data_IF_688474287770
#
_entry.id   IF_688474287770
#
_cell.length_a   1.000
_cell.length_b   1.000
_cell.length_c   1.000
_cell.angle_alpha   90.00
_cell.angle_beta   90.00
_cell.angle_gamma   90.00
#
_symmetry.space_group_name_H-M   'P 1'
#
loop_
_entity.id
_entity.type
_entity.pdbx_description
1 polymer ?
#
# COMPACT_ATOMS: atom_id res chain seq x y z
N UNK A 1 36.57 26.59 -18.84
CA UNK A 1 36.77 25.21 -18.53
C UNK A 1 36.11 23.93 -19.00
N UNK A 2 36.62 23.20 -20.10
CA UNK A 2 35.80 22.06 -21.10
C UNK A 2 35.85 21.28 -19.82
N UNK A 3 34.02 20.84 -20.35
CA UNK A 3 33.51 20.32 -19.35
C UNK A 3 33.92 18.32 -19.99
N UNK A 4 34.37 17.67 -19.23
CA UNK A 4 34.87 16.11 -19.89
C UNK A 4 33.28 15.49 -19.65
N UNK A 5 33.05 15.23 -20.74
CA UNK A 5 31.92 14.23 -20.88
C UNK A 5 32.34 12.78 -20.31
N UNK A 6 31.93 12.15 -19.40
CA UNK A 6 32.17 11.13 -18.79
C UNK A 6 31.59 10.00 -19.77
N UNK A 7 32.58 8.77 -19.74
CA UNK A 7 32.25 8.22 -21.01
C UNK A 7 31.32 7.23 -21.02
N UNK A 8 30.58 6.48 -21.39
CA UNK A 8 29.49 5.91 -21.37
C UNK A 8 29.73 4.59 -20.75
N UNK A 9 28.96 4.22 -19.56
CA UNK A 9 28.68 3.24 -18.55
C UNK A 9 29.30 1.65 -19.06
N UNK A 10 30.39 0.88 -18.89
CA UNK A 10 29.73 -0.32 -19.44
C UNK A 10 27.95 -0.55 -19.55
N UNK A 11 27.14 -1.71 -20.32
CA UNK A 11 25.81 -1.66 -19.72
C UNK A 11 26.10 -2.66 -18.20
N UNK A 12 24.84 -2.57 -17.98
CA UNK A 12 24.35 -3.29 -16.69
C UNK A 12 24.17 -4.85 -16.79
N UNK A 13 24.77 -5.49 -16.30
CA UNK A 13 24.65 -7.43 -16.39
C UNK A 13 23.39 -7.74 -15.99
N UNK A 14 22.37 -8.23 -17.18
CA UNK A 14 20.79 -8.34 -16.69
C UNK A 14 20.74 -9.50 -15.44
N UNK A 15 21.22 -9.83 -15.45
CA UNK A 15 21.13 -11.68 -14.50
C UNK A 15 21.67 -11.10 -13.47
N UNK A 16 22.49 -10.18 -12.92
CA UNK A 16 22.58 -9.34 -11.82
C UNK A 16 21.21 -9.18 -10.87
N UNK A 17 20.04 -8.70 -11.72
CA UNK A 17 18.57 -8.54 -10.67
C UNK A 17 18.13 -9.75 -10.15
N UNK A 18 18.21 -11.00 -11.20
CA UNK A 18 17.56 -12.27 -10.86
C UNK A 18 18.45 -12.64 -10.05
N UNK A 19 19.43 -12.82 -9.59
CA UNK A 19 20.20 -13.12 -8.51
C UNK A 19 20.20 -12.39 -6.89
N UNK A 20 19.95 -11.21 -7.19
CA UNK A 20 19.41 -10.55 -6.12
C UNK A 20 17.97 -10.89 -5.51
N UNK A 21 16.93 -11.34 -6.61
CA UNK A 21 15.76 -11.89 -6.31
C UNK A 21 15.57 -12.85 -6.18
N UNK A 22 16.78 -14.13 -6.41
CA UNK A 22 16.46 -15.50 -6.09
C UNK A 22 17.00 -15.39 -4.74
N UNK A 23 18.10 -15.09 -3.96
CA UNK A 23 18.24 -14.30 -2.70
C UNK A 23 17.21 -14.13 -2.42
N UNK A 24 16.35 -13.09 -2.06
CA UNK A 24 15.36 -12.69 -1.49
C UNK A 24 14.17 -13.89 -1.12
N UNK A 25 14.40 -14.52 -2.46
CA UNK A 25 13.37 -15.59 -2.22
C UNK A 25 13.73 -16.31 -1.34
N UNK A 26 14.22 -17.08 -1.27
CA UNK A 26 15.34 -18.26 -0.57
C UNK A 26 14.76 -17.37 0.95
N UNK A 27 15.25 -16.22 1.19
CA UNK A 27 15.38 -15.49 2.59
C UNK A 27 13.61 -15.25 2.54
N UNK A 28 12.92 -14.85 1.91
CA UNK A 28 11.32 -15.42 2.40
C UNK A 28 10.85 -16.72 2.50
N UNK A 29 11.46 -17.17 1.74
CA UNK A 29 10.44 -19.03 2.29
C UNK A 29 10.99 -19.51 3.67
N UNK A 30 12.31 -18.85 4.00
CA UNK A 30 12.83 -19.00 5.45
C UNK A 30 11.70 -18.53 6.92
N UNK A 31 11.20 -17.76 6.11
CA UNK A 31 10.13 -17.17 6.80
C UNK A 31 8.87 -18.54 7.11
N UNK A 32 8.21 -18.81 6.30
CA UNK A 32 7.25 -19.82 6.44
C UNK A 32 7.74 -21.43 6.99
N UNK A 33 6.38 -22.00 7.67
CA UNK A 33 6.60 -23.34 8.30
C UNK A 33 7.09 -24.19 7.05
N UNK A 34 8.17 -25.53 6.84
CA UNK A 34 8.50 -26.38 6.41
C UNK A 34 7.92 -26.90 5.32
N UNK A 35 6.76 -27.08 6.12
CA UNK A 35 5.48 -27.94 5.01
C UNK A 35 4.64 -27.31 3.97
N UNK A 36 4.51 -25.51 4.20
CA UNK A 36 4.38 -24.61 3.32
C UNK A 36 5.71 -24.09 2.25
N UNK A 37 6.64 -24.94 2.47
CA UNK A 37 7.81 -24.09 1.61
C UNK A 37 7.84 -25.33 0.10
N UNK A 38 7.06 -26.13 0.16
CA UNK A 38 7.37 -27.01 -1.31
C UNK A 38 6.23 -26.75 -2.10
N UNK A 39 4.72 -26.25 -1.66
CA UNK A 39 3.82 -25.61 -2.44
C UNK A 39 3.91 -24.14 -2.68
N UNK A 40 4.80 -23.25 -1.72
CA UNK A 40 5.12 -21.93 -2.12
C UNK A 40 5.97 -21.49 -3.13
N UNK A 41 7.21 -23.28 -3.48
CA UNK A 41 8.09 -22.85 -3.86
C UNK A 41 7.83 -22.49 -5.91
N UNK A 42 6.56 -23.48 -5.75
CA UNK A 42 5.99 -23.29 -6.97
C UNK A 42 5.57 -22.37 -7.53
N UNK A 43 4.62 -21.51 -6.94
CA UNK A 43 4.17 -20.28 -6.65
C UNK A 43 4.83 -19.25 -6.43
N UNK A 44 6.36 -19.15 -5.89
CA UNK A 44 6.91 -18.32 -6.49
C UNK A 44 7.79 -17.87 -7.60
N UNK A 45 7.83 -18.74 -8.36
CA UNK A 45 8.48 -18.47 -9.53
C UNK A 45 7.22 -17.74 -10.46
N UNK A 46 6.01 -18.20 -10.20
CA UNK A 46 4.92 -17.07 -10.77
C UNK A 46 4.53 -15.57 -9.86
N UNK A 47 5.26 -15.55 -8.41
CA UNK A 47 5.67 -14.08 -7.87
C UNK A 47 6.86 -13.47 -8.25
N UNK A 48 7.94 -13.96 -8.58
CA UNK A 48 8.91 -13.96 -8.86
C UNK A 48 9.13 -13.04 -10.58
N UNK A 49 8.47 -14.30 -11.05
CA UNK A 49 7.66 -13.46 -12.79
C UNK A 49 6.83 -11.94 -12.50
N UNK A 50 5.59 -11.65 -11.49
CA UNK A 50 4.83 -10.69 -11.42
C UNK A 50 5.81 -9.72 -10.70
N UNK A 51 6.79 -9.88 -10.07
CA UNK A 51 7.43 -8.70 -9.09
C UNK A 51 8.30 -7.93 -10.30
N UNK A 52 8.47 -8.91 -11.55
CA UNK A 52 9.52 -8.71 -12.35
C UNK A 52 8.85 -7.79 -13.28
N UNK A 53 7.59 -7.73 -13.79
CA UNK A 53 7.00 -7.37 -14.37
C UNK A 53 6.42 -5.72 -13.76
N UNK A 54 6.18 -5.61 -12.60
CA UNK A 54 5.83 -5.01 -11.62
C UNK A 54 7.00 -3.55 -11.73
N UNK A 55 8.14 -4.66 -11.34
CA UNK A 55 9.72 -3.58 -11.29
C UNK A 55 9.64 -2.80 -12.43
N UNK A 56 9.65 -3.72 -13.84
CA UNK A 56 9.35 -2.87 -15.03
C UNK A 56 8.26 -1.47 -15.24
N UNK A 57 7.03 -1.74 -15.01
CA UNK A 57 6.09 -0.61 -14.99
C UNK A 57 6.98 0.84 -13.88
N UNK A 58 7.27 0.56 -12.68
CA UNK A 58 7.91 1.44 -11.98
C UNK A 58 9.01 2.27 -12.67
N UNK A 59 9.87 1.09 -13.05
CA UNK A 59 11.30 2.05 -13.64
C UNK A 59 10.58 2.58 -14.69
N UNK A 60 9.27 2.28 -15.42
CA UNK A 60 8.91 2.91 -16.41
C UNK A 60 8.48 4.24 -15.66
N UNK A 61 7.66 4.37 -14.52
CA UNK A 61 7.07 5.68 -14.01
C UNK A 61 8.01 6.57 -13.34
N UNK A 62 9.06 5.81 -13.03
CA UNK A 62 10.30 6.91 -12.81
C UNK A 62 10.84 7.65 -13.67
N UNK A 63 11.01 6.49 -14.95
CA UNK A 63 12.01 7.20 -16.05
C UNK A 63 11.13 8.31 -16.40
N UNK A 64 9.48 8.41 -16.78
CA UNK A 64 8.64 9.37 -17.47
C UNK A 64 8.22 10.02 -16.17
N UNK A 65 8.74 10.40 -14.93
CA UNK A 65 8.78 11.37 -13.79
C UNK A 65 7.34 11.40 -13.14
N UNK A 66 6.75 10.28 -13.09
CA UNK A 66 5.47 9.71 -12.64
C UNK A 66 5.91 9.97 -11.21
N UNK A 67 4.90 10.19 -10.27
CA UNK A 67 5.14 9.64 -9.16
C UNK A 67 4.16 8.42 -8.92
N UNK A 68 4.54 7.59 -7.88
CA UNK A 68 3.60 6.49 -7.68
C UNK A 68 2.51 6.27 -7.25
N UNK A 69 2.00 7.22 -6.29
CA UNK A 69 0.78 7.43 -6.30
C UNK A 69 -0.48 7.68 -7.63
N UNK A 70 0.48 8.43 -8.55
CA UNK A 70 -0.96 9.16 -9.77
C UNK A 70 -0.40 7.92 -10.75
N UNK A 71 0.95 7.46 -10.71
CA UNK A 71 1.06 5.77 -11.69
C UNK A 71 -0.24 5.04 -11.05
N UNK A 72 -0.28 4.66 -10.18
CA UNK A 72 -1.28 3.84 -9.68
C UNK A 72 -3.13 4.86 -9.78
N UNK A 73 -3.03 5.84 -10.00
CA UNK A 73 -4.28 5.98 -10.70
C UNK A 73 -4.38 5.74 -12.69
N UNK A 74 -3.42 5.30 -13.07
CA UNK A 74 -3.30 5.28 -14.59
C UNK A 74 -3.72 3.60 -14.66
N UNK A 75 -4.28 2.71 -14.92
CA UNK A 75 -4.24 1.36 -14.93
C UNK A 75 -3.86 0.99 -16.10
N UNK A 76 -4.40 1.29 -17.09
CA UNK A 76 -4.36 1.73 -18.42
C UNK A 76 -3.00 1.56 -18.86
N UNK A 77 -1.57 2.16 -17.73
CA UNK A 77 -0.27 2.30 -18.51
C UNK A 77 0.63 1.65 -17.20
N UNK A 78 -0.25 1.42 -15.91
CA UNK A 78 0.61 0.65 -14.96
C UNK A 78 -0.59 -0.15 -14.15
N UNK A 79 -0.76 -0.93 -14.90
CA UNK A 79 -1.71 -1.64 -14.08
C UNK A 79 -1.43 -2.71 -12.45
N UNK A 80 -0.32 -2.99 -13.04
CA UNK A 80 0.42 -3.79 -11.89
C UNK A 80 0.92 -2.69 -10.53
N UNK A 81 0.81 -1.68 -10.86
CA UNK A 81 1.34 -0.55 -9.78
C UNK A 81 -0.22 -0.32 -9.10
N UNK A 82 -1.04 0.07 -10.32
CA UNK A 82 -2.43 0.42 -9.44
C UNK A 82 -2.94 -0.78 -8.72
N UNK A 83 -2.89 -2.21 -9.20
CA UNK A 83 -3.24 -3.76 -8.42
C UNK A 83 -3.01 -3.27 -7.22
N UNK A 84 -1.46 -3.41 -7.01
CA UNK A 84 -0.67 -3.73 -5.72
C UNK A 84 -0.97 -2.49 -4.73
N UNK A 85 -0.87 -1.32 -5.34
CA UNK A 85 -1.50 0.18 -4.93
C UNK A 85 -2.40 0.18 -3.83
N UNK A 86 -4.00 -0.52 -4.76
CA UNK A 86 -5.32 -0.64 -4.49
C UNK A 86 -5.66 -2.12 -3.40
N UNK A 87 -4.91 -2.94 -4.21
CA UNK A 87 -4.97 -3.78 -3.28
C UNK A 87 -4.77 -4.76 -2.14
N UNK A 88 -3.52 -3.85 -1.71
CA UNK A 88 -2.80 -3.71 -0.33
C UNK A 88 -3.96 -3.24 0.41
N UNK A 89 -4.51 -2.29 0.48
CA UNK A 89 -5.62 -1.67 1.10
C UNK A 89 -6.49 -2.91 1.19
N UNK A 90 -7.43 -3.23 0.60
CA UNK A 90 -8.65 -4.36 0.40
C UNK A 90 -7.87 -5.74 1.04
N UNK A 91 -6.53 -6.54 0.42
CA UNK A 91 -6.22 -7.01 1.58
C UNK A 91 -6.24 -7.33 3.62
N UNK A 92 -5.90 -5.44 3.53
CA UNK A 92 -6.58 -5.81 4.81
C UNK A 92 -8.04 -5.88 5.33
N UNK A 93 -8.82 -5.69 4.60
CA UNK A 93 -9.92 -6.06 5.02
C UNK A 93 -10.60 -7.27 4.32
N UNK A 94 -9.87 -8.27 3.85
CA UNK A 94 -10.22 -9.86 3.48
C UNK A 94 -10.28 -10.84 4.55
N UNK A 95 -11.35 -11.49 5.07
CA UNK A 95 -11.76 -12.11 5.81
C UNK A 95 -10.99 -13.46 5.73
N UNK A 96 -10.12 -13.72 6.94
CA UNK A 96 -9.46 -15.14 7.08
C UNK A 96 -10.26 -16.18 7.29
N UNK A 97 -9.87 -17.54 6.54
CA UNK A 97 -10.84 -18.76 7.28
C UNK A 97 -9.65 -18.81 8.05
N UNK A 98 -10.21 -20.02 9.71
CA UNK A 98 -9.65 -20.30 10.33
C UNK A 98 -8.24 -21.14 10.55
N UNK A 99 -8.28 -21.42 9.40
CA UNK A 99 -6.85 -22.25 9.20
C UNK A 99 -5.81 -20.85 8.57
N UNK A 100 -6.25 -20.37 7.54
CA UNK A 100 -5.36 -19.30 7.35
C UNK A 100 -4.87 -18.30 7.98
N UNK A 101 -5.84 -18.39 8.99
CA UNK A 101 -5.55 -17.18 10.18
C UNK A 101 -4.14 -17.75 11.30
N UNK A 102 -4.92 -19.50 11.35
CA UNK A 102 -3.42 -19.87 12.21
C UNK A 102 -1.89 -20.06 11.44
N UNK A 103 -2.33 -20.41 10.18
CA UNK A 103 -0.67 -20.44 9.64
C UNK A 103 -0.15 -19.13 9.31
N UNK A 104 -1.39 -17.49 9.15
CA UNK A 104 -0.59 -15.83 9.44
C UNK A 104 -0.45 -15.40 10.52
N UNK A 105 -0.53 -16.15 11.43
CA UNK A 105 -0.50 -15.49 12.81
C UNK A 105 0.95 -15.58 13.26
N UNK A 106 1.77 -16.63 13.07
CA UNK A 106 3.09 -16.64 13.38
C UNK A 106 4.13 -15.80 12.35
N UNK A 107 3.57 -15.89 11.38
CA UNK A 107 4.43 -15.35 10.03
C UNK A 107 4.34 -13.63 10.50
N UNK A 108 3.23 -13.20 10.44
CA UNK A 108 3.10 -11.76 10.82
C UNK A 108 3.65 -11.43 12.12
N UNK A 109 3.60 -12.10 13.38
CA UNK A 109 4.20 -11.64 14.83
C UNK A 109 5.78 -12.08 14.31
N UNK A 110 6.65 -13.00 13.08
CA UNK A 110 7.79 -12.82 13.03
C UNK A 110 7.84 -11.84 12.36
N UNK A 111 7.91 -11.23 11.39
CA UNK A 111 7.29 -10.10 10.09
C UNK A 111 7.96 -8.96 10.79
N UNK A 112 7.33 -8.56 11.99
CA UNK A 112 7.21 -7.57 13.16
C UNK A 112 8.65 -7.64 13.86
N UNK A 113 8.80 -8.86 14.30
CA UNK A 113 10.55 -9.37 14.90
C UNK A 113 11.74 -8.70 14.41
N UNK A 114 12.83 -8.99 15.47
CA UNK A 114 13.91 -8.22 15.15
C UNK A 114 14.51 -9.36 13.86
N UNK A 115 14.44 -10.38 13.40
CA UNK A 115 14.92 -11.26 12.46
C UNK A 115 14.52 -10.50 11.09
N UNK A 116 13.47 -10.24 10.87
CA UNK A 116 12.62 -9.12 9.86
C UNK A 116 13.64 -7.91 9.75
N UNK A 117 14.86 -7.51 10.57
CA UNK A 117 15.40 -6.16 10.65
C UNK A 117 16.17 -6.72 9.33
N UNK A 118 16.90 -7.32 9.32
CA UNK A 118 18.41 -7.68 8.50
C UNK A 118 17.55 -7.47 6.96
N UNK A 119 16.25 -8.46 7.10
CA UNK A 119 15.83 -8.14 5.09
C UNK A 119 15.25 -6.82 4.91
N UNK A 120 14.42 -5.82 6.00
CA UNK A 120 14.08 -4.04 5.64
C UNK A 120 15.27 -3.42 5.53
N UNK A 121 15.99 -3.60 5.96
CA UNK A 121 17.77 -3.11 5.56
C UNK A 121 18.22 -3.27 4.66
N UNK A 122 18.35 -4.66 4.05
CA UNK A 122 18.57 -5.22 3.10
C UNK A 122 17.93 -4.50 1.57
N UNK A 123 16.46 -4.59 1.64
CA UNK A 123 15.34 -3.54 0.81
C UNK A 123 15.68 -2.32 1.00
N UNK A 124 16.20 -1.49 1.92
CA UNK A 124 16.72 -0.53 2.13
C UNK A 124 18.01 -0.15 1.35
N UNK A 125 18.65 -0.69 1.00
CA UNK A 125 20.28 -0.73 1.02
C UNK A 125 19.80 -1.18 -0.89
N UNK A 126 19.03 -1.90 -1.11
CA UNK A 126 19.24 -2.01 -2.77
C UNK A 126 18.32 -0.80 -2.92
N UNK A 127 17.45 -0.75 -2.39
CA UNK A 127 16.43 0.38 -3.09
C UNK A 127 17.74 2.24 -2.95
N UNK A 128 18.66 2.35 -2.07
CA UNK A 128 19.49 3.37 -2.27
C UNK A 128 20.60 2.45 -3.56
N UNK A 129 20.60 1.87 -3.69
CA UNK A 129 21.79 1.54 -5.36
C UNK A 129 21.00 1.48 -6.93
N UNK A 130 21.64 2.49 -7.43
CA UNK A 130 21.14 3.47 -8.67
C UNK A 130 21.78 2.14 -9.31
N UNK A 131 22.57 1.24 -8.90
CA UNK A 131 23.36 0.33 -9.94
C UNK A 131 22.06 -0.94 -9.91
N UNK A 132 21.31 -1.38 -9.47
CA UNK A 132 20.62 -2.48 -9.23
C UNK A 132 19.32 -2.41 -10.26
N UNK A 133 19.67 -2.43 -11.65
CA UNK A 133 18.88 -1.95 -12.48
C UNK A 133 17.02 -2.45 -12.16
N UNK A 134 16.21 -3.06 -12.33
CA UNK A 134 14.89 -3.64 -11.75
C UNK A 134 15.01 -3.53 -10.66
N UNK A 135 15.82 -3.80 -9.88
CA UNK A 135 15.53 -4.54 -8.18
C UNK A 135 15.86 -2.87 -7.01
N UNK A 136 16.09 -2.14 -7.96
CA UNK A 136 16.21 -0.60 -6.76
C UNK A 136 14.81 0.05 -6.86
N UNK A 137 14.26 0.09 -8.53
CA UNK A 137 12.94 0.64 -8.32
C UNK A 137 11.80 0.06 -7.79
N UNK A 138 11.56 -1.41 -7.80
CA UNK A 138 11.01 -2.06 -7.63
C UNK A 138 11.10 -1.82 -5.53
N UNK A 139 12.28 -2.05 -5.12
CA UNK A 139 12.32 -1.91 -3.36
C UNK A 139 11.68 -0.36 -3.16
N UNK A 140 11.93 0.73 -3.90
CA UNK A 140 11.33 1.99 -3.52
C UNK A 140 10.22 1.62 -3.69
N UNK A 141 9.39 0.87 -4.44
CA UNK A 141 7.71 1.19 -4.82
C UNK A 141 7.60 0.27 -3.51
N UNK A 142 7.99 -0.60 -2.85
CA UNK A 142 7.87 -1.25 -2.28
C UNK A 142 7.79 -0.75 -0.76
N UNK A 143 9.28 -0.62 -0.44
CA UNK A 143 8.98 0.65 1.13
C UNK A 143 7.60 1.42 0.84
N UNK A 144 7.34 2.41 -0.51
CA UNK A 144 6.55 3.36 -0.03
C UNK A 144 5.02 2.81 0.03
N UNK A 145 4.88 1.20 -0.23
CA UNK A 145 3.43 0.79 -0.07
C UNK A 145 3.58 0.37 1.42
N UNK A 146 4.81 0.05 1.92
CA UNK A 146 5.30 -0.45 3.20
C UNK A 146 4.73 0.38 4.21
N UNK A 147 5.10 1.86 3.78
CA UNK A 147 5.10 3.20 4.73
C UNK A 147 3.36 3.41 4.68
N UNK A 148 2.92 3.13 3.73
CA UNK A 148 1.52 3.73 3.42
C UNK A 148 0.85 2.79 4.35
N UNK A 149 0.95 1.26 3.82
CA UNK A 149 0.21 0.45 4.71
C UNK A 149 0.00 0.47 6.27
N UNK A 150 1.68 0.53 6.61
CA UNK A 150 1.91 1.17 7.99
C UNK A 150 1.06 2.02 8.92
N UNK A 151 1.15 3.32 7.77
CA UNK A 151 0.07 4.47 8.54
C UNK A 151 -1.34 4.22 8.39
N UNK A 152 -1.57 3.32 7.01
CA UNK A 152 -3.23 2.97 7.29
C UNK A 152 -3.34 1.71 8.38
N UNK A 153 -2.78 1.00 8.50
CA UNK A 153 -2.88 0.28 10.08
C UNK A 153 -2.81 0.90 11.59
N UNK A 154 -2.09 1.88 11.41
CA UNK A 154 -1.91 2.56 12.68
C UNK A 154 -2.87 3.60 13.19
N UNK A 155 -3.44 3.93 11.73
CA UNK A 155 -4.74 5.00 11.83
C UNK A 155 -6.47 3.99 11.65
N UNK A 156 -6.07 2.91 11.79
CA UNK A 156 -7.02 2.31 11.48
C UNK A 156 -8.10 2.16 12.31
N UNK A 157 -7.94 2.12 13.71
CA UNK A 157 -8.86 2.52 14.97
C UNK A 157 -8.82 3.98 14.84
N UNK A 158 -9.70 4.58 14.90
CA UNK A 158 -9.98 5.73 15.29
C UNK A 158 -9.33 6.78 13.32
N UNK A 159 -8.75 6.59 12.70
CA UNK A 159 -8.22 7.55 11.73
C UNK A 159 -9.45 7.59 10.59
N UNK A 160 -10.82 7.30 10.65
CA UNK A 160 -11.68 7.78 10.02
C UNK A 160 -11.59 8.75 9.27
N UNK A 161 -11.62 10.15 10.21
CA UNK A 161 -11.58 11.42 9.75
C UNK A 161 -10.55 11.75 9.08
N UNK A 162 -9.49 11.40 9.31
CA UNK A 162 -8.23 11.49 8.33
C UNK A 162 -8.74 11.18 6.83
N UNK A 163 -9.43 9.76 6.93
CA UNK A 163 -9.81 9.67 5.24
C UNK A 163 -10.85 10.21 5.04
N UNK A 164 -11.74 10.21 5.95
CA UNK A 164 -13.03 11.75 4.98
C UNK A 164 -12.90 13.37 4.63
N UNK A 165 -11.25 12.95 4.96
CA UNK A 165 -10.96 14.59 5.07
C UNK A 165 -9.58 14.58 4.13
N UNK A 166 -9.32 13.34 3.28
CA UNK A 166 -8.26 13.22 2.39
C UNK A 166 -7.07 13.23 2.86
N UNK A 167 -6.91 13.60 3.49
CA UNK A 167 -5.72 13.67 4.48
C UNK A 167 -4.78 12.64 4.22
N UNK A 168 -5.32 11.17 4.07
CA UNK A 168 -4.13 10.24 4.04
C UNK A 168 -3.91 9.85 2.50
N UNK A 169 -5.19 10.55 1.46
CA UNK A 169 -4.40 10.93 0.34
C UNK A 169 -3.35 11.76 -0.38
N UNK A 170 -3.67 13.07 0.52
CA UNK A 170 -2.59 14.12 0.52
C UNK A 170 -1.32 13.44 0.64
N UNK A 171 -1.13 12.31 2.02
CA UNK A 171 -0.12 12.18 2.84
C UNK A 171 0.43 11.33 1.61
N UNK A 172 -0.42 10.41 0.59
CA UNK A 172 0.47 9.07 -0.52
C UNK A 172 0.80 10.17 -1.57
N UNK A 173 0.79 11.32 -1.58
CA UNK A 173 1.27 12.22 -2.25
C UNK A 173 3.40 12.77 -2.29
N UNK A 174 2.74 12.98 -0.63
CA UNK A 174 3.82 13.44 -0.12
C UNK A 174 4.88 11.86 0.15
N UNK A 175 4.28 10.69 0.60
CA UNK A 175 4.97 9.75 1.00
C UNK A 175 6.44 9.40 -0.01
N UNK A 176 6.49 9.70 -1.07
CA UNK A 176 7.50 9.33 -2.17
C UNK A 176 8.58 9.98 -2.44
N UNK A 177 8.06 11.98 -2.01
CA UNK A 177 9.19 12.67 -2.12
C UNK A 177 10.00 12.54 -0.54
N UNK A 178 9.20 12.31 0.28
CA UNK A 178 9.84 11.32 2.34
C UNK A 178 10.47 10.30 1.77
N UNK A 179 10.42 9.48 0.88
CA UNK A 179 10.97 8.04 1.07
C UNK A 179 12.56 8.66 0.07
N UNK A 180 12.40 9.18 -0.95
CA UNK A 180 13.50 9.86 -1.97
C UNK A 180 14.70 10.61 -0.78
N UNK A 181 14.28 11.70 -0.33
CA UNK A 181 15.09 12.47 0.67
C UNK A 181 15.61 11.77 1.28
N UNK A 182 14.95 10.04 2.05
CA UNK A 182 15.78 9.28 3.31
C UNK A 182 16.88 8.14 2.60
N UNK A 183 16.44 7.84 1.25
CA UNK A 183 17.33 7.02 0.84
C UNK A 183 18.49 7.49 0.48
N UNK A 184 18.72 8.84 0.11
CA UNK A 184 20.25 9.81 -0.01
C UNK A 184 21.05 9.90 1.57
N UNK A 185 19.97 9.77 2.49
CA UNK A 185 20.67 10.46 3.68
C UNK A 185 21.88 8.90 4.38
N UNK A 186 23.15 9.39 4.39
CA UNK A 186 24.42 9.04 4.55
C UNK A 186 23.65 7.89 6.21
N UNK A 187 23.03 8.77 7.23
CA UNK A 187 22.54 7.71 8.42
C UNK A 187 22.05 6.82 8.49
N UNK A 188 20.87 6.74 7.60
CA UNK A 188 20.21 5.33 6.84
C UNK A 188 20.98 4.62 6.72
N UNK A 189 21.71 4.09 6.24
CA UNK A 189 22.84 3.37 6.28
C UNK A 189 23.14 2.68 7.63
N UNK A 190 23.29 3.44 8.55
CA UNK A 190 24.04 3.24 10.19
C UNK A 190 23.33 1.54 10.45
N UNK A 191 23.82 0.59 10.63
CA UNK A 191 23.59 -0.46 11.43
C UNK A 191 23.08 -0.62 12.45
N UNK A 192 23.16 0.69 13.43
CA UNK A 192 22.22 0.88 14.81
C UNK A 192 20.24 1.60 13.98
N UNK A 193 20.33 1.96 13.00
CA UNK A 193 19.05 2.88 12.50
C UNK A 193 18.42 1.40 12.06
N UNK A 194 16.86 1.75 12.20
CA UNK A 194 15.88 0.59 11.85
C UNK A 194 15.16 1.80 10.97
N UNK A 195 15.06 1.44 9.54
CA UNK A 195 15.11 2.44 8.21
C UNK A 195 13.85 2.69 8.40
N UNK A 196 12.82 1.34 8.21
CA UNK A 196 11.26 1.84 7.93
C UNK A 196 10.80 2.19 9.01
N UNK A 197 11.44 1.88 10.35
CA UNK A 197 10.69 2.38 11.80
C UNK A 197 10.93 3.80 11.69
N UNK A 198 11.89 4.63 10.95
CA UNK A 198 12.50 5.71 10.87
C UNK A 198 11.25 6.79 10.02
N UNK A 199 11.30 6.07 8.45
CA UNK A 199 10.37 6.39 7.56
C UNK A 199 8.71 6.47 8.12
N UNK A 200 8.32 5.13 8.76
CA UNK A 200 6.88 5.27 9.59
C UNK A 200 6.74 6.55 10.61
N UNK A 201 7.83 6.71 11.02
CA UNK A 201 7.29 7.89 12.14
C UNK A 201 7.12 9.13 11.67
N UNK A 202 8.02 9.28 10.70
CA UNK A 202 8.30 10.65 9.83
C UNK A 202 6.93 10.89 8.91
N UNK A 203 6.35 9.76 8.70
CA UNK A 203 4.86 9.79 7.73
C UNK A 203 3.75 9.76 8.98
N UNK A 204 4.17 9.62 9.78
CA UNK A 204 2.65 10.03 10.84
C UNK A 204 3.05 11.41 11.50
N UNK A 205 4.27 11.88 11.62
CA UNK A 205 4.44 13.24 11.69
C UNK A 205 3.99 14.20 10.76
N UNK A 206 4.37 13.81 9.51
CA UNK A 206 3.70 14.60 8.30
C UNK A 206 2.09 14.56 8.17
N UNK A 207 1.54 13.21 8.24
CA UNK A 207 0.02 13.10 8.50
C UNK A 207 -0.64 13.81 9.61
N UNK A 208 0.21 13.90 10.79
CA UNK A 208 -0.29 15.02 12.01
C UNK A 208 -0.23 16.00 11.43
N UNK A 209 0.60 16.79 10.89
CA UNK A 209 0.30 18.31 10.37
C UNK A 209 -0.45 18.51 8.83
N UNK A 210 -0.81 17.42 8.09
CA UNK A 210 -2.06 17.11 7.13
C UNK A 210 -3.17 17.22 7.56
N UNK A 211 -3.58 16.51 9.43
CA UNK A 211 -4.56 16.80 9.69
C UNK A 211 -4.75 17.67 10.56
N UNK A 212 -3.58 18.40 11.31
CA UNK A 212 -4.63 20.11 12.16
C UNK A 212 -4.62 20.88 11.35
N UNK A 213 -3.84 21.10 9.98
CA UNK A 213 -3.95 21.71 9.03
C UNK A 213 -5.53 21.75 8.28
N UNK A 214 -6.11 20.45 8.00
CA UNK A 214 -7.29 20.18 7.51
C UNK A 214 -8.70 20.69 9.15
N UNK A 215 -8.14 20.04 10.06
CA UNK A 215 -8.84 20.53 11.56
C UNK A 215 -9.15 22.10 11.40
N UNK A 216 -7.95 23.00 11.12
CA UNK A 216 -8.07 23.94 11.34
C UNK A 216 -9.19 24.76 10.40
N UNK A 217 -8.99 24.34 8.50
CA UNK A 217 -9.68 24.32 8.13
C UNK A 217 -11.07 24.15 8.35
N UNK A 218 -11.81 22.78 8.78
CA UNK A 218 -12.62 22.53 9.56
C UNK A 218 -13.32 23.89 10.54
N UNK A 219 -12.39 23.74 11.31
CA UNK A 219 -13.38 24.66 12.10
C UNK A 219 -13.31 26.16 11.73
N UNK A 220 -12.66 26.54 10.89
CA UNK A 220 -13.04 27.93 9.94
C UNK A 220 -14.20 27.75 9.32
N UNK A 221 -14.80 26.72 8.50
CA UNK A 221 -15.81 25.96 8.19
C UNK A 221 -17.21 26.44 8.53
N UNK A 222 -18.36 26.56 8.02
CA UNK A 222 -19.74 26.49 8.26
C UNK A 222 -19.95 25.23 9.40
N UNK A 223 -21.48 25.40 9.76
CA UNK A 223 -22.21 24.55 10.19
C UNK A 223 -22.73 23.51 9.60
N UNK A 224 -22.92 24.01 7.91
CA UNK A 224 -23.35 22.83 6.91
C UNK A 224 -21.97 21.77 6.18
N UNK A 225 -20.60 22.22 6.63
CA UNK A 225 -19.19 21.91 5.94
C UNK A 225 -18.97 21.07 7.38
N UNK A 226 -19.65 21.34 8.47
CA UNK A 226 -19.34 20.17 9.75
C UNK A 226 -20.38 18.86 9.61
N UNK A 227 -21.45 19.44 9.16
CA UNK A 227 -22.46 18.27 9.05
C UNK A 227 -21.78 16.99 7.79
N UNK A 228 -21.63 17.81 7.13
CA UNK A 228 -21.01 17.16 5.69
C UNK A 228 -19.70 16.25 5.89
N UNK A 229 -19.30 16.47 6.71
CA UNK A 229 -17.89 16.01 6.94
C UNK A 229 -18.14 15.04 8.27
N UNK A 230 -18.75 14.93 9.14
CA UNK A 230 -19.62 14.09 10.14
C UNK A 230 -20.20 13.00 8.92
N UNK A 231 -20.99 13.64 8.10
CA UNK A 231 -21.33 12.24 7.07
C UNK A 231 -20.51 11.32 6.36
N UNK A 232 -19.01 12.28 6.14
CA UNK A 232 -18.66 11.51 5.32
C UNK A 232 -17.42 10.06 6.67
N UNK A 233 -17.58 10.96 7.80
CA UNK A 233 -16.41 10.21 8.70
C UNK A 233 -17.34 8.83 9.49
N UNK A 234 -18.52 8.86 9.23
CA UNK A 234 -19.14 7.74 9.52
C UNK A 234 -19.19 7.36 8.46
N UNK A 235 -19.38 7.12 7.05
CA UNK A 235 -19.32 6.16 5.91
C UNK A 235 -17.86 6.38 5.93
N UNK A 236 -16.79 6.65 6.32
CA UNK A 236 -15.13 6.18 6.40
C UNK A 236 -15.30 5.23 7.04
N UNK A 237 -15.81 5.57 8.51
CA UNK A 237 -15.88 4.22 9.33
C UNK A 237 -16.82 2.97 8.62
N UNK A 238 -18.06 3.08 8.09
CA UNK A 238 -18.89 1.99 7.73
C UNK A 238 -18.09 0.94 6.60
N UNK A 239 -16.89 2.01 5.86
CA UNK A 239 -16.15 1.31 4.84
C UNK A 239 -15.23 0.28 5.21
N UNK A 240 -14.56 1.01 7.02
CA UNK A 240 -14.08 0.49 7.69
C UNK A 240 -14.58 -0.97 7.73
N UNK A 241 -15.38 -0.86 8.42
CA UNK A 241 -16.41 -2.12 9.19
C UNK A 241 -16.77 -3.21 8.15
N UNK A 242 -16.78 -2.93 6.71
CA UNK A 242 -17.37 -3.82 5.36
C UNK A 242 -16.10 -4.90 5.11
N UNK A 243 -16.19 -5.24 4.70
CA UNK A 243 -15.57 -6.56 3.87
C UNK A 243 -15.19 -6.00 2.83
N UNK A 244 -13.83 -6.56 1.71
CA UNK A 244 -12.95 -5.52 1.41
C UNK A 244 -13.45 -5.11 -0.18
N UNK A 245 -14.29 -6.04 -1.02
CA UNK A 245 -15.58 -6.14 -1.61
C UNK A 245 -16.63 -4.79 -1.28
N UNK A 246 -16.87 -4.84 -0.70
CA UNK A 246 -18.27 -3.64 -0.13
C UNK A 246 -17.24 -2.80 0.39
N UNK A 247 -16.64 -2.42 0.90
CA UNK A 247 -15.84 -1.61 1.27
C UNK A 247 -15.07 -0.61 0.26
N UNK A 248 -14.60 -1.20 -0.73
CA UNK A 248 -14.31 -0.90 -1.99
C UNK A 248 -15.29 0.25 -2.58
N UNK A 249 -16.34 0.16 -2.84
CA UNK A 249 -17.49 0.28 -3.23
C UNK A 249 -17.95 2.01 -2.67
N UNK A 250 -18.12 1.84 -1.40
CA UNK A 250 -17.59 3.04 -0.39
C UNK A 250 -17.00 3.58 -0.25
N UNK A 251 -15.65 3.64 -0.53
CA UNK A 251 -14.25 4.35 -0.59
C UNK A 251 -14.64 5.06 -2.19
N UNK A 252 -14.71 4.52 -3.05
CA UNK A 252 -15.44 4.95 -4.31
C UNK A 252 -16.12 6.04 -4.10
N UNK A 253 -17.39 5.54 -3.60
CA UNK A 253 -18.10 7.55 -3.62
C UNK A 253 -17.96 8.33 -2.78
N UNK A 254 -16.68 7.64 -1.27
CA UNK A 254 -16.12 8.96 -0.76
C UNK A 254 -15.18 9.63 -1.17
N UNK A 255 -14.54 9.01 -2.60
CA UNK A 255 -13.26 9.63 -3.27
C UNK A 255 -13.72 10.80 -3.82
N UNK A 256 -15.27 10.38 -4.59
CA UNK A 256 -16.19 11.29 -5.11
C UNK A 256 -16.44 12.34 -4.60
N UNK A 257 -16.83 12.37 -3.05
CA UNK A 257 -17.66 12.93 -2.57
C UNK A 257 -16.30 14.04 -1.50
N UNK A 258 -15.07 13.66 -2.20
CA UNK A 258 -13.72 14.26 -1.28
C UNK A 258 -12.90 14.84 -2.31
N UNK A 259 -13.31 15.11 -3.62
CA UNK A 259 -12.91 15.77 -4.47
C UNK A 259 -11.72 14.73 -5.22
N UNK A 260 -12.30 13.69 -4.99
CA UNK A 260 -11.25 12.67 -6.02
C UNK A 260 -12.08 12.22 -6.70
N UNK A 261 -11.18 11.15 -7.88
CA UNK A 261 -11.38 10.53 -8.33
C UNK A 261 -12.94 9.05 -8.57
N UNK A 262 -14.08 9.41 -8.76
CA UNK A 262 -14.86 8.87 -8.67
C UNK A 262 -14.76 7.71 -9.60
N UNK A 263 -14.70 6.23 -9.55
CA UNK A 263 -14.27 5.60 -10.63
C UNK A 263 -16.14 4.64 -11.07
N UNK A 264 -16.24 4.35 -12.32
CA UNK A 264 -17.04 3.94 -12.95
C UNK A 264 -16.98 2.56 -12.51
N UNK A 265 -17.56 2.06 -12.66
CA UNK A 265 -17.73 0.24 -12.38
C UNK A 265 -16.92 -0.66 -12.91
N UNK A 266 -16.90 -0.17 -14.37
CA UNK A 266 -15.56 -0.84 -15.17
C UNK A 266 -14.37 -0.64 -14.63
N UNK A 267 -13.79 0.95 -14.47
CA UNK A 267 -12.10 0.94 -14.12
C UNK A 267 -12.24 0.31 -12.95
N UNK A 268 -13.26 0.28 -11.50
CA UNK A 268 -13.02 0.13 -9.92
C UNK A 268 -13.31 -1.88 -10.56
N UNK A 269 -13.56 -2.49 -11.24
CA UNK A 269 -13.35 -3.91 -11.60
C UNK A 269 -11.94 -4.06 -12.48
N UNK A 270 -11.30 -3.36 -12.56
CA UNK A 270 -10.06 -3.29 -13.61
C UNK A 270 -9.05 -3.32 -12.20
N UNK A 271 -9.23 -2.33 -11.62
CA UNK A 271 -8.48 -1.87 -10.16
C UNK A 271 -8.39 -2.60 -9.27
N UNK A 272 -9.77 -3.05 -8.77
CA UNK A 272 -9.98 -3.81 -7.51
C UNK A 272 -9.90 -5.18 -7.77
N UNK A 273 -9.12 -5.94 -6.68
CA UNK A 273 -9.14 -7.51 -7.22
C UNK A 273 -10.25 -8.12 -5.87
N UNK A 274 -10.70 -7.19 -5.37
CA UNK A 274 -12.18 -7.87 -5.10
C UNK A 274 -13.19 -7.68 -5.29
N UNK A 275 -12.81 -6.90 -6.76
CA UNK A 275 -14.05 -7.11 -7.83
C UNK A 275 -13.92 -7.80 -9.25
N UNK A 276 -15.01 -8.74 -9.31
CA UNK A 276 -14.52 -9.68 -10.33
C UNK A 276 -15.00 -9.49 -11.81
N UNK A 277 -16.00 -8.37 -12.33
CA UNK A 277 -16.44 -7.57 -12.98
C UNK A 277 -17.05 -6.96 -12.64
N UNK A 278 -17.65 -6.16 -13.90
CA UNK A 278 -18.47 -4.57 -13.82
C UNK A 278 -19.89 -5.21 -13.64
N UNK A 279 -20.41 -6.04 -13.92
CA UNK A 279 -21.96 -6.59 -13.77
C UNK A 279 -21.96 -6.66 -12.52
N UNK A 280 -20.23 -7.20 -11.56
CA UNK A 280 -20.59 -7.61 -10.14
C UNK A 280 -20.48 -6.77 -9.52
N UNK A 281 -19.99 -5.61 -9.84
CA UNK A 281 -19.91 -4.25 -9.08
C UNK A 281 -21.04 -3.72 -8.72
N UNK A 282 -21.95 -3.85 -10.15
CA UNK A 282 -23.14 -2.88 -10.25
C UNK A 282 -24.41 -3.38 -9.16
N UNK A 283 -24.34 -5.22 -9.59
CA UNK A 283 -25.29 -5.84 -8.81
C UNK A 283 -24.85 -5.87 -7.31
N UNK A 284 -23.57 -5.63 -6.75
CA UNK A 284 -23.04 -5.66 -5.29
C UNK A 284 -23.30 -4.39 -4.84
N UNK A 285 -23.03 -2.91 -5.83
CA UNK A 285 -23.27 -1.80 -5.12
C UNK A 285 -25.02 -1.58 -5.12
N UNK A 286 -25.82 -1.75 -5.49
CA UNK A 286 -27.61 -1.85 -5.57
C UNK A 286 -27.76 -2.65 -4.28
N UNK A 287 -27.23 -3.87 -3.94
CA UNK A 287 -27.71 -4.86 -2.87
C UNK A 287 -27.27 -4.04 -1.82
N UNK A 288 -25.71 -3.41 -1.81
CA UNK A 288 -25.25 -2.59 -0.61
C UNK A 288 -26.08 -1.28 -0.37
N UNK A 289 -26.27 -0.57 -1.21
CA UNK A 289 -27.13 0.62 -1.02
C UNK A 289 -28.63 0.58 -0.36
N UNK A 290 -29.47 -1.18 -0.90
CA UNK A 290 -30.41 -1.65 -0.01
C UNK A 290 -30.64 -2.12 1.11
N UNK A 291 -29.24 -2.46 1.55
CA UNK A 291 -28.93 -2.63 2.56
C UNK A 291 -28.64 -1.33 3.97
N UNK A 292 -27.96 -0.88 3.08
CA UNK A 292 -27.64 0.73 4.02
C UNK A 292 -29.08 1.65 4.38
N UNK A 293 -29.73 1.44 3.27
CA UNK A 293 -30.96 2.02 3.23
C UNK A 293 -32.28 1.31 4.57
N UNK A 294 -31.81 0.38 4.88
CA UNK A 294 -32.46 -0.08 5.89
C UNK A 294 -32.27 -0.39 6.90
N UNK A 295 -31.25 0.69 7.46
CA UNK A 295 -30.22 0.39 8.37
C UNK A 295 -29.59 -0.52 9.15
N UNK A 296 -29.39 -1.57 7.61
CA UNK A 296 -28.82 -2.81 8.23
C UNK A 296 -27.21 -2.67 7.50
N UNK A 297 -26.36 -2.38 8.41
CA UNK A 297 -24.94 -2.04 8.76
C UNK A 297 -23.92 -3.34 8.46
N UNK A 298 -23.60 -4.11 7.02
CA UNK A 298 -22.81 -4.99 7.09
C UNK A 298 -21.51 -4.61 8.19
N UNK A 299 -21.17 -6.44 8.53
CA UNK A 299 -20.17 -6.64 9.23
C UNK A 299 -19.21 -7.61 8.56
N UNK A 300 -18.25 -7.62 9.10
CA UNK A 300 -17.64 -8.82 8.32
C UNK A 300 -17.64 -9.84 9.30
N UNK A 301 -17.86 -11.40 8.78
CA UNK A 301 -18.34 -12.53 9.11
C UNK A 301 -17.31 -13.24 10.31
N UNK A 302 -15.93 -12.80 9.82
CA UNK A 302 -15.30 -13.12 10.34
C UNK A 302 -13.85 -12.33 10.92
N UNK A 303 -12.44 -13.13 11.45
CA UNK A 303 -11.26 -12.55 11.32
C UNK A 303 -10.75 -11.88 10.20
N UNK A 304 -10.21 -10.63 9.93
CA UNK A 304 -9.67 -9.97 9.00
C UNK A 304 -8.16 -9.83 9.03
N UNK A 305 -7.30 -9.84 7.99
CA UNK A 305 -5.85 -9.38 7.99
C UNK A 305 -5.48 -8.29 8.93
N UNK A 306 -6.17 -7.33 8.73
CA UNK A 306 -5.73 -6.07 9.35
C UNK A 306 -6.32 -6.24 11.25
N UNK A 307 -6.72 -7.11 11.45
CA UNK A 307 -7.14 -7.75 12.98
C UNK A 307 -6.12 -8.46 13.71
N UNK A 308 -5.48 -8.94 12.68
CA UNK A 308 -3.75 -9.74 12.92
C UNK A 308 -2.60 -8.68 12.99
N UNK A 309 -2.77 -7.60 12.51
CA UNK A 309 -1.97 -6.07 12.48
C UNK A 309 -2.08 -5.43 13.11
N UNK A 310 -3.26 -5.33 13.99
CA UNK A 310 -3.51 -4.21 14.71
C UNK A 310 -2.61 -4.41 16.16
N UNK A 311 -3.08 -3.40 16.93
CA UNK A 311 -1.93 -3.62 17.95
C UNK A 311 -2.58 -4.66 18.73
N UNK A 312 -1.20 -5.71 19.11
CA UNK A 312 -1.15 -7.08 20.15
C UNK A 312 -1.08 -6.08 20.90
N UNK A 313 -2.65 -6.02 22.08
CA UNK A 313 -2.76 -5.78 23.28
C UNK A 313 -1.82 -6.59 23.88
#
# INVERSE_FOLDING_TARGET
MPVARAAPLPPSDPDAGSVALDRCSAQLLELYPTDLRGELADELDDVVRDAMALAREVDRAERDGVAFADAAQQPERFPLMARVHHGAIELLQTELAPGERAALAPIVARASGVEAEALRRAWFALAADERAALSAPLMRFLLYQAVRLNVWVLTWSGGAPLEATGALREFDARAEDMLRARLDMTAMRDPAVRPLRVLVAEALEQLAAIWERRREELRAGSADSARLVAGLVDAAQVARDLGASDAVLVRNELAGATGGDQLGSRDLAARSPACASQNAVDQRRRRLLDRLRRGDRPRPSGTRLIDLLGPLG
#
